data_IF_602561377128
#
_entry.id   IF_602561377128
#
_cell.length_a   1.000
_cell.length_b   1.000
_cell.length_c   1.000
_cell.angle_alpha   90.00
_cell.angle_beta   90.00
_cell.angle_gamma   90.00
#
_symmetry.space_group_name_H-M   'P 1'
#
loop_
_entity.id
_entity.type
_entity.pdbx_description
1 polymer ?
#
# COMPACT_ATOMS: atom_id res chain seq x y z
N UNK A 1 9.40 14.54 15.06
CA UNK A 1 9.00 15.11 16.15
C UNK A 1 7.63 15.76 15.03
N UNK A 2 7.83 16.85 13.88
CA UNK A 2 6.67 17.40 13.14
C UNK A 2 6.35 16.73 12.50
N UNK A 3 6.77 15.48 12.07
CA UNK A 3 5.90 14.34 11.14
C UNK A 3 4.76 13.29 11.61
N UNK A 4 5.39 13.43 13.16
CA UNK A 4 4.31 12.78 13.95
C UNK A 4 2.57 13.71 14.24
N UNK A 5 3.60 14.91 14.61
CA UNK A 5 2.34 15.80 14.82
C UNK A 5 1.75 16.22 13.24
N UNK A 6 2.03 16.07 12.36
CA UNK A 6 1.08 16.11 10.63
C UNK A 6 -0.01 14.79 10.70
N UNK A 7 1.23 13.41 11.33
CA UNK A 7 -0.28 12.78 10.83
C UNK A 7 -1.19 12.68 11.93
N UNK A 8 -1.03 12.52 13.42
CA UNK A 8 -2.30 13.17 14.00
C UNK A 8 -3.30 14.06 13.46
N UNK A 9 -3.01 15.59 12.38
CA UNK A 9 -4.16 16.46 11.83
C UNK A 9 -4.30 15.54 11.25
N UNK A 10 -3.41 14.86 10.37
CA UNK A 10 -4.38 13.77 9.03
C UNK A 10 -5.38 13.44 9.38
N UNK A 11 -5.13 12.50 10.30
CA UNK A 11 -5.95 11.55 10.84
C UNK A 11 -7.48 12.29 11.57
N UNK A 12 -7.47 13.30 12.04
CA UNK A 12 -8.23 14.09 12.56
C UNK A 12 -8.98 14.78 11.80
N UNK A 13 -8.74 15.07 10.65
CA UNK A 13 -9.59 15.10 9.70
C UNK A 13 -10.26 14.10 8.72
N UNK A 14 -9.95 12.82 8.84
CA UNK A 14 -10.34 11.93 8.37
C UNK A 14 -9.66 11.02 7.60
N UNK A 15 -8.18 11.52 7.44
CA UNK A 15 -7.31 11.12 6.74
C UNK A 15 -6.70 9.86 6.99
N UNK A 16 -6.88 8.39 6.26
CA UNK A 16 -7.00 6.99 6.87
C UNK A 16 -5.69 6.62 6.28
N UNK A 17 -4.84 5.84 6.70
CA UNK A 17 -3.77 5.62 5.76
C UNK A 17 -4.67 4.11 4.94
N UNK A 18 -4.06 3.08 4.04
CA UNK A 18 -4.09 2.43 3.26
C UNK A 18 -3.41 1.08 3.39
N UNK A 19 -4.18 0.28 4.12
CA UNK A 19 -3.57 -1.00 5.02
C UNK A 19 -3.33 -1.57 3.61
N UNK A 20 -1.75 -1.68 2.57
CA UNK A 20 -1.87 -2.30 1.71
C UNK A 20 -0.60 -3.62 1.49
N UNK A 21 -0.06 -3.80 2.84
CA UNK A 21 1.09 -5.05 3.21
C UNK A 21 0.41 -5.80 3.73
N UNK A 22 0.59 -6.91 3.01
CA UNK A 22 -0.02 -8.21 3.36
C UNK A 22 -1.14 -8.52 2.95
N UNK A 23 -1.74 -7.88 1.97
CA UNK A 23 -2.79 -8.20 1.27
C UNK A 23 -2.75 -7.79 -0.14
N UNK A 24 -3.70 -8.35 -0.48
CA UNK A 24 -3.95 -8.90 -2.56
C UNK A 24 -3.33 -7.56 -3.11
N UNK A 25 -3.43 -7.45 -4.36
CA UNK A 25 -2.75 -6.24 -4.70
C UNK A 25 -4.19 -6.51 -4.92
N UNK A 26 -4.30 -4.47 -5.40
CA UNK A 26 -5.79 -4.43 -5.79
C UNK A 26 -5.32 -3.02 -6.72
N UNK A 27 -5.61 -3.21 -7.76
CA UNK A 27 -5.42 -1.85 -8.39
C UNK A 27 -5.94 -0.79 -8.96
N UNK A 28 -7.28 -0.95 -8.14
CA UNK A 28 -7.57 0.74 -7.67
C UNK A 28 -7.27 1.20 -6.97
N UNK A 29 -6.52 0.57 -6.05
CA UNK A 29 -5.74 1.42 -4.45
C UNK A 29 -4.55 1.11 -4.54
N UNK A 30 -3.93 0.80 -5.37
CA UNK A 30 -2.26 0.29 -5.43
C UNK A 30 -1.38 0.45 -6.64
N UNK A 31 -0.36 0.72 -7.03
CA UNK A 31 0.23 1.10 -7.89
C UNK A 31 1.54 0.16 -8.08
N UNK A 32 1.68 -1.23 -8.70
CA UNK A 32 2.71 -1.79 -8.79
C UNK A 32 4.09 -1.39 -9.20
N UNK A 33 4.91 -1.01 -8.41
CA UNK A 33 6.20 -0.27 -8.79
C UNK A 33 7.07 -1.27 -9.10
N UNK A 34 7.00 -2.27 -8.09
CA UNK A 34 8.41 -3.18 -8.45
C UNK A 34 7.77 -4.66 -8.18
N UNK A 35 8.30 -5.48 -8.72
CA UNK A 35 7.74 -6.99 -9.02
C UNK A 35 9.01 -8.02 -7.54
N UNK A 36 8.28 -8.82 -7.04
CA UNK A 36 9.36 -9.52 -5.99
C UNK A 36 8.99 -10.70 -6.56
N UNK A 37 10.14 -11.48 -6.20
CA UNK A 37 10.23 -13.11 -6.75
C UNK A 37 10.43 -14.01 -5.54
N UNK A 38 9.29 -14.56 -4.79
CA UNK A 38 9.63 -15.28 -3.30
C UNK A 38 8.36 -16.58 -3.87
N UNK A 39 8.92 -17.48 -3.94
CA UNK A 39 8.00 -18.46 -4.22
C UNK A 39 7.72 -19.13 -2.87
N UNK A 40 8.12 -18.25 -1.35
CA UNK A 40 7.37 -19.13 -0.39
C UNK A 40 6.11 -18.10 -0.07
N UNK A 41 5.54 -17.32 -1.00
CA UNK A 41 4.88 -16.48 -0.38
C UNK A 41 3.73 -16.07 -1.76
N UNK A 42 2.39 -16.09 -1.42
CA UNK A 42 1.48 -16.21 -2.39
C UNK A 42 1.32 -15.44 -3.62
N UNK A 43 1.09 -15.34 -4.66
CA UNK A 43 1.36 -14.89 -6.25
C UNK A 43 0.35 -13.74 -6.03
N UNK A 44 0.65 -12.63 -6.28
CA UNK A 44 -0.20 -11.41 -6.17
C UNK A 44 -0.60 -10.91 -4.95
N UNK A 45 0.44 -11.01 -3.79
CA UNK A 45 0.25 -11.13 -2.73
C UNK A 45 1.46 -9.36 -2.18
N UNK A 46 0.86 -8.80 -1.92
CA UNK A 46 1.64 -7.06 -1.72
C UNK A 46 2.88 -7.83 -0.26
N UNK A 47 3.78 -7.96 -0.71
CA UNK A 47 4.90 -8.19 0.17
C UNK A 47 6.07 -6.90 0.60
N UNK A 48 5.24 -5.64 0.11
CA UNK A 48 6.44 -4.52 -0.12
C UNK A 48 5.44 -3.24 -0.49
N UNK A 49 5.73 -2.07 0.83
CA UNK A 49 5.46 -1.23 0.31
C UNK A 49 5.99 0.07 0.13
N UNK A 50 6.10 0.25 -0.69
CA UNK A 50 7.25 1.78 -1.01
C UNK A 50 6.65 3.52 -0.33
N UNK A 51 5.58 3.63 -0.97
CA UNK A 51 4.70 4.56 -0.58
C UNK A 51 3.46 4.61 0.21
N UNK A 52 3.04 4.95 1.01
CA UNK A 52 1.40 4.72 1.65
C UNK A 52 0.57 5.44 1.16
N UNK A 53 -0.58 4.94 0.84
CA UNK A 53 -1.60 5.41 -0.14
C UNK A 53 -2.84 6.16 1.13
N UNK A 54 -3.70 7.08 1.19
CA UNK A 54 -4.64 7.57 1.95
C UNK A 54 -5.74 7.95 1.35
N UNK A 55 -6.76 7.30 2.31
CA UNK A 55 -8.54 7.92 1.94
C UNK A 55 -8.52 8.99 2.65
N UNK A 56 -9.58 9.75 2.24
CA UNK A 56 -10.16 10.83 3.01
C UNK A 56 -11.88 10.88 3.31
N UNK A 57 -11.73 9.71 4.23
CA UNK A 57 -13.44 9.58 4.39
C UNK A 57 -13.91 8.36 3.10
N UNK A 58 -14.43 8.30 2.49
CA UNK A 58 -14.52 7.56 1.07
C UNK A 58 -13.57 7.21 0.09
N UNK A 59 -12.85 8.63 0.26
CA UNK A 59 -12.51 9.04 -0.91
C UNK A 59 -10.79 8.69 -1.53
N UNK A 60 -10.22 7.99 -2.05
CA UNK A 60 -9.17 7.92 -2.27
C UNK A 60 -8.09 8.58 -2.85
N UNK A 61 -7.06 9.06 -1.89
CA UNK A 61 -6.27 10.35 -2.22
C UNK A 61 -4.90 9.89 -2.61
N UNK A 62 -4.46 9.13 -2.90
CA UNK A 62 -3.27 8.70 -3.37
C UNK A 62 -3.32 7.17 -3.35
N UNK A 63 -2.85 6.23 -4.20
CA UNK A 63 -2.38 4.95 -4.13
C UNK A 63 -1.34 5.07 -3.71
N UNK A 64 -1.24 3.44 -2.82
CA UNK A 64 0.32 2.92 -2.45
C UNK A 64 0.20 2.37 -3.27
N UNK A 65 2.66 2.91 -3.07
CA UNK A 65 3.03 2.36 -4.07
C UNK A 65 3.58 1.00 -3.47
N UNK A 66 3.46 0.07 -4.25
CA UNK A 66 3.63 -1.47 -3.22
C UNK A 66 4.59 -2.55 -4.30
N UNK A 67 5.27 -2.99 -3.48
CA UNK A 67 5.76 -4.57 -4.28
C UNK A 67 4.75 -5.40 -4.58
N UNK A 68 4.66 -5.75 -5.29
CA UNK A 68 3.36 -7.33 -5.89
C UNK A 68 4.73 -8.57 -5.82
N UNK A 69 4.50 -9.69 -5.13
CA UNK A 69 4.93 -10.72 -5.65
C UNK A 69 4.52 -11.74 -6.31
N UNK A 70 5.53 -11.75 -7.83
CA UNK A 70 5.07 -12.12 -9.05
C UNK A 70 6.49 -13.94 -9.19
N UNK A 71 5.73 -14.79 -8.32
CA UNK A 71 7.25 -15.35 -8.49
C UNK A 71 7.03 -16.15 -9.61
N UNK A 72 8.81 -16.21 -10.53
CA UNK A 72 8.44 -17.26 -11.68
C UNK A 72 8.15 -18.08 -11.87
N UNK A 73 7.46 -18.72 -12.77
CA UNK A 73 6.52 -20.41 -12.92
C UNK A 73 7.39 -20.60 -14.09
N UNK A 74 7.60 -22.20 -14.15
CA UNK A 74 8.13 -22.70 -15.08
C UNK A 74 7.10 -23.41 -15.98
#
# INVERSE_FOLDING_TARGET
MNLRRLDETLLRRGVRPLAALGQPFDSHTMHAAELANDPTQDKGLVVGELRKGFYHQDRLLRSAEVVVNRPEEE
#
